data_IF_768465979680
#
_entry.id   IF_768465979680
#
_cell.length_a   1.000
_cell.length_b   1.000
_cell.length_c   1.000
_cell.angle_alpha   90.00
_cell.angle_beta   90.00
_cell.angle_gamma   90.00
#
_symmetry.space_group_name_H-M   'P 1'
#
loop_
_entity.id
_entity.type
_entity.pdbx_description
1 polymer ?
#
# COMPACT_ATOMS: atom_id res chain seq x y z
N UNK A 1 10.15 4.13 18.35
CA UNK A 1 8.81 3.80 18.45
C UNK A 1 8.93 2.55 16.92
N UNK A 2 8.01 1.90 16.86
CA UNK A 2 7.95 0.76 15.94
C UNK A 2 7.98 1.14 14.49
N UNK A 3 7.41 2.10 13.88
CA UNK A 3 7.68 2.79 12.44
C UNK A 3 9.46 3.09 12.47
N UNK A 4 10.15 3.17 13.54
CA UNK A 4 11.77 3.14 13.13
C UNK A 4 12.57 2.16 12.82
N UNK A 5 11.47 1.34 13.30
CA UNK A 5 11.88 -0.48 12.51
C UNK A 5 11.63 -0.85 11.14
N UNK A 6 10.47 0.13 10.53
CA UNK A 6 9.79 0.18 9.18
C UNK A 6 10.05 1.17 8.49
N UNK A 7 11.21 1.88 8.32
CA UNK A 7 11.32 2.57 7.30
C UNK A 7 11.64 3.23 6.07
N UNK A 8 12.12 1.88 5.18
CA UNK A 8 11.82 1.57 4.30
C UNK A 8 12.03 0.63 3.84
N UNK A 9 10.53 -0.02 3.52
CA UNK A 9 10.25 -1.48 2.37
C UNK A 9 9.84 -1.42 1.19
N UNK A 10 9.15 -2.49 0.83
CA UNK A 10 8.81 -2.74 -0.69
C UNK A 10 7.49 -3.59 -0.52
N UNK A 11 6.40 -3.43 -1.67
CA UNK A 11 5.22 -4.16 -1.92
C UNK A 11 5.39 -5.77 -2.54
N UNK A 12 5.10 -7.02 -2.41
CA UNK A 12 4.90 -8.11 -2.34
C UNK A 12 3.43 -8.38 -3.37
N UNK A 13 2.69 -6.95 -4.17
CA UNK A 13 1.56 -6.66 -4.93
C UNK A 13 1.86 -7.92 -6.21
N UNK A 14 1.05 -8.46 -6.54
CA UNK A 14 0.75 -9.59 -7.66
C UNK A 14 0.94 -11.28 -6.90
N UNK A 15 1.18 -11.30 -5.78
CA UNK A 15 1.41 -12.54 -5.40
C UNK A 15 0.04 -13.04 -5.03
N UNK A 16 -0.60 -13.35 -3.68
CA UNK A 16 -1.24 -13.96 -3.15
C UNK A 16 -2.45 -12.54 -3.20
N UNK A 17 -2.65 -10.89 -3.92
CA UNK A 17 -3.67 -10.48 -4.37
C UNK A 17 -3.17 -9.51 -6.00
N UNK A 18 -4.11 -9.19 -6.46
CA UNK A 18 -4.14 -8.35 -7.64
C UNK A 18 -3.11 -9.50 -8.84
N UNK A 19 -3.45 -10.33 -8.79
CA UNK A 19 -3.11 -11.55 -9.77
C UNK A 19 -3.84 -11.86 -10.82
N UNK A 20 -3.57 -11.89 -11.81
CA UNK A 20 -4.55 -12.79 -13.08
C UNK A 20 -5.32 -13.62 -12.66
N UNK A 21 -4.73 -14.82 -12.55
CA UNK A 21 -4.94 -16.26 -11.94
C UNK A 21 -4.76 -16.60 -10.60
N UNK A 22 -4.89 -17.17 -9.49
CA UNK A 22 -4.57 -17.53 -8.01
C UNK A 22 -4.24 -18.88 -8.26
N UNK A 23 -3.64 -19.29 -8.80
CA UNK A 23 -3.44 -20.88 -8.98
C UNK A 23 -2.32 -21.39 -8.34
N UNK A 24 -2.56 -22.47 -7.75
CA UNK A 24 -1.32 -23.07 -6.97
C UNK A 24 -0.22 -22.49 -7.53
N UNK A 25 0.37 -22.78 -8.69
CA UNK A 25 1.88 -22.64 -9.16
C UNK A 25 2.01 -21.23 -9.10
N UNK A 26 1.18 -20.66 -9.43
CA UNK A 26 1.46 -18.82 -9.21
C UNK A 26 1.92 -18.69 -8.06
N UNK A 27 1.14 -19.56 -7.05
CA UNK A 27 1.56 -19.06 -5.22
C UNK A 27 2.96 -19.42 -5.35
N UNK A 28 2.97 -20.87 -5.54
CA UNK A 28 4.58 -21.71 -5.37
C UNK A 28 5.83 -20.69 -6.42
N UNK A 29 5.59 -20.02 -7.01
CA UNK A 29 6.21 -19.93 -8.11
C UNK A 29 7.17 -18.11 -8.19
N UNK A 30 5.82 -17.32 -7.92
CA UNK A 30 5.65 -15.89 -8.29
C UNK A 30 6.61 -14.72 -7.19
N UNK A 31 6.31 -15.11 -5.68
CA UNK A 31 7.60 -14.69 -5.07
C UNK A 31 8.58 -16.24 -4.27
N UNK A 32 9.75 -16.20 -3.85
CA UNK A 32 10.07 -17.34 -3.54
C UNK A 32 11.19 -16.92 -2.83
N UNK A 33 12.03 -17.42 -1.53
CA UNK A 33 12.92 -17.14 -0.62
C UNK A 33 14.08 -16.69 -0.81
N UNK A 34 14.32 -16.54 -1.93
CA UNK A 34 15.81 -16.14 -2.73
C UNK A 34 15.14 -14.48 -3.04
N UNK A 35 13.93 -14.16 -3.43
CA UNK A 35 13.41 -12.66 -3.74
C UNK A 35 13.29 -11.69 -2.64
N UNK A 36 12.94 -12.35 -1.33
CA UNK A 36 12.90 -11.66 0.19
C UNK A 36 14.36 -11.84 0.53
N UNK A 37 15.49 -12.72 0.26
CA UNK A 37 16.66 -12.71 0.41
C UNK A 37 17.71 -11.50 -0.45
N UNK A 38 17.21 -11.40 -1.54
CA UNK A 38 17.36 -10.25 -2.24
C UNK A 38 16.95 -8.43 -1.79
N UNK A 39 15.56 -8.68 -0.99
CA UNK A 39 14.99 -7.45 -0.74
C UNK A 39 16.18 -6.81 0.43
N UNK A 40 16.08 -7.97 1.64
CA UNK A 40 17.09 -7.79 2.22
C UNK A 40 18.87 -7.44 2.04
N UNK A 41 19.13 -8.00 0.77
CA UNK A 41 20.59 -7.15 0.26
C UNK A 41 20.44 -6.20 -0.27
N UNK A 42 19.61 -5.93 -0.40
CA UNK A 42 18.90 -4.43 -0.91
C UNK A 42 19.20 -3.33 0.42
N UNK A 43 19.85 -3.43 1.41
CA UNK A 43 19.02 -3.20 2.56
C UNK A 43 17.83 -2.83 3.33
N UNK A 44 16.73 -2.86 2.10
CA UNK A 44 15.31 -2.69 3.02
C UNK A 44 15.04 -3.65 4.43
N UNK A 45 14.24 -2.70 5.22
CA UNK A 45 14.00 -3.14 6.37
C UNK A 45 12.55 -4.07 6.29
N UNK A 46 11.76 -3.96 5.40
CA UNK A 46 10.68 -4.97 5.99
C UNK A 46 9.94 -5.11 4.53
N UNK A 47 8.69 -5.99 4.48
CA UNK A 47 7.91 -5.85 3.37
C UNK A 47 6.49 -5.99 3.43
N UNK A 48 5.63 -5.30 2.80
CA UNK A 48 4.17 -4.99 2.86
C UNK A 48 3.75 -6.68 1.79
N UNK A 49 2.77 -7.10 2.72
CA UNK A 49 1.96 -8.18 1.96
C UNK A 49 0.39 -8.32 1.21
N UNK A 50 0.15 -7.53 0.49
CA UNK A 50 -1.19 -7.65 -0.04
C UNK A 50 -1.98 -8.83 -0.21
N UNK A 51 -2.47 -9.19 0.57
CA UNK A 51 -3.22 -10.36 0.62
C UNK A 51 -5.26 -10.17 -0.02
N UNK A 52 -5.64 -10.90 -0.89
CA UNK A 52 -7.25 -10.93 -1.12
C UNK A 52 -7.62 -12.33 0.10
N UNK A 53 -8.92 -11.73 0.11
CA UNK A 53 -9.28 -12.52 1.69
C UNK A 53 -9.90 -14.17 0.40
N UNK A 54 -9.95 -14.16 -0.84
CA UNK A 54 -10.36 -15.91 -0.75
C UNK A 54 -9.54 -16.69 -1.27
N UNK A 55 -7.91 -16.19 -0.75
CA UNK A 55 -6.94 -17.32 -0.43
C UNK A 55 -7.03 -17.57 0.95
N UNK A 56 -7.73 -17.54 2.06
CA UNK A 56 -8.20 -17.72 3.25
C UNK A 56 -9.12 -18.29 3.57
N UNK A 57 -10.89 -17.65 2.96
CA UNK A 57 -11.89 -18.24 3.33
C UNK A 57 -12.65 -18.18 1.71
N UNK A 58 -13.92 -18.80 1.98
CA UNK A 58 -14.53 -19.16 0.82
C UNK A 58 -15.60 -18.68 0.87
N UNK A 59 -16.49 -17.74 -0.17
CA UNK A 59 -17.80 -17.11 0.08
C UNK A 59 -18.74 -18.15 0.43
N UNK A 60 -18.83 -19.43 -0.15
CA UNK A 60 -19.75 -20.61 0.01
C UNK A 60 -19.87 -21.25 1.37
N UNK A 61 -18.57 -20.60 1.98
CA UNK A 61 -18.24 -21.63 3.57
C UNK A 61 -17.68 -20.29 4.39
N UNK A 62 -18.65 -19.52 5.02
CA UNK A 62 -17.33 -18.38 5.73
C UNK A 62 -17.54 -18.87 6.84
N UNK A 63 -16.45 -18.56 7.51
CA UNK A 63 -15.67 -18.61 8.93
C UNK A 63 -15.13 -19.81 8.80
N UNK A 64 -14.98 -20.79 7.73
CA UNK A 64 -14.15 -21.40 7.57
C UNK A 64 -12.85 -21.51 6.54
N UNK A 65 -11.32 -21.30 7.69
CA UNK A 65 -10.05 -21.07 6.94
C UNK A 65 -9.43 -21.96 6.34
N UNK A 66 -8.68 -21.61 5.12
CA UNK A 66 -8.06 -22.46 4.17
C UNK A 66 -6.51 -22.56 5.04
N UNK A 67 -6.42 -23.63 5.47
CA UNK A 67 -4.88 -23.54 5.89
C UNK A 67 -3.88 -23.78 4.91
N UNK A 68 -3.60 -24.08 3.71
CA UNK A 68 -3.02 -23.96 2.85
C UNK A 68 -2.80 -22.58 2.68
N UNK A 69 -3.80 -21.40 2.43
CA UNK A 69 -3.74 -19.66 2.47
C UNK A 69 -2.77 -19.49 3.68
N UNK A 70 -3.28 -19.45 4.57
CA UNK A 70 -1.84 -19.17 5.66
C UNK A 70 -0.76 -20.06 5.86
N UNK A 71 -0.68 -20.93 4.95
CA UNK A 71 0.72 -21.63 5.14
C UNK A 71 1.84 -20.59 4.08
N UNK A 72 1.30 -20.29 3.12
CA UNK A 72 1.46 -18.57 2.29
C UNK A 72 2.10 -17.95 3.10
N UNK A 73 1.63 -17.21 3.97
CA UNK A 73 1.59 -16.23 4.89
C UNK A 73 2.65 -16.81 5.78
N UNK A 74 2.73 -17.86 6.28
CA UNK A 74 3.35 -18.31 7.41
C UNK A 74 4.79 -18.65 7.14
N UNK A 75 4.98 -18.78 5.70
CA UNK A 75 6.18 -19.27 4.99
C UNK A 75 6.56 -17.84 4.94
N UNK A 76 6.34 -16.81 4.04
CA UNK A 76 6.60 -15.39 4.30
C UNK A 76 7.17 -15.19 5.50
N UNK A 77 6.49 -15.26 6.75
CA UNK A 77 6.85 -14.74 8.36
C UNK A 77 8.43 -15.71 8.62
N UNK A 78 8.43 -17.07 8.33
CA UNK A 78 9.70 -17.58 8.57
C UNK A 78 10.97 -17.08 7.61
N UNK A 79 10.61 -16.70 6.35
CA UNK A 79 11.54 -15.86 5.56
C UNK A 79 12.08 -14.22 6.15
N UNK A 80 10.99 -13.77 6.57
CA UNK A 80 11.69 -12.01 7.13
C UNK A 80 11.91 -12.40 8.17
N UNK A 81 11.59 -13.21 9.34
CA UNK A 81 12.45 -14.04 10.18
C UNK A 81 13.77 -14.26 10.05
N UNK A 82 14.28 -14.86 8.55
CA UNK A 82 15.61 -15.55 8.63
C UNK A 82 15.90 -14.42 8.11
N UNK A 83 15.86 -13.14 7.42
CA UNK A 83 16.30 -12.28 7.02
C UNK A 83 16.18 -11.38 7.78
N UNK A 84 16.00 -11.27 8.89
CA UNK A 84 15.54 -9.75 9.77
C UNK A 84 14.75 -8.77 8.81
N UNK A 85 13.91 -9.35 8.30
CA UNK A 85 12.95 -8.08 7.70
C UNK A 85 11.38 -8.32 8.20
N UNK A 86 11.06 -6.75 8.55
CA UNK A 86 9.91 -6.81 9.21
C UNK A 86 8.75 -7.12 8.02
N UNK A 87 7.27 -7.14 8.28
CA UNK A 87 6.18 -7.94 8.02
C UNK A 87 4.87 -7.02 7.77
N UNK A 88 4.68 -5.99 7.61
CA UNK A 88 3.09 -5.45 7.39
C UNK A 88 2.67 -6.54 6.49
N UNK A 89 1.08 -6.93 6.83
CA UNK A 89 0.06 -7.79 5.92
C UNK A 89 -1.11 -6.96 5.80
N UNK A 90 -1.29 -7.29 4.65
CA UNK A 90 -2.42 -5.79 4.31
C UNK A 90 -3.71 -6.36 3.87
N UNK A 91 -4.89 -7.21 4.09
CA UNK A 91 -6.21 -7.08 3.52
C UNK A 91 -6.21 -6.04 2.35
N UNK A 92 -6.09 -6.54 0.99
CA UNK A 92 -6.29 -5.85 0.05
C UNK A 92 -7.78 -5.91 -0.69
N UNK A 93 -7.88 -7.07 -0.51
CA UNK A 93 -9.58 -7.31 -0.89
C UNK A 93 -10.11 -8.30 0.35
N UNK A 94 -11.50 -7.22 1.35
CA UNK A 94 -11.80 -8.12 1.97
C UNK A 94 -13.18 -8.64 1.83
N UNK A 95 -13.96 -9.62 2.74
CA UNK A 95 -14.89 -10.44 2.14
C UNK A 95 -16.33 -8.83 1.75
N UNK A 96 -17.10 -9.01 0.91
CA UNK A 96 -18.12 -7.84 0.41
C UNK A 96 -17.12 -6.52 0.23
N UNK A 97 -16.05 -6.48 0.15
CA UNK A 97 -15.11 -5.30 -0.36
C UNK A 97 -14.13 -5.53 -1.15
N UNK A 98 -14.15 -4.80 -2.23
CA UNK A 98 -12.78 -4.70 -3.75
C UNK A 98 -13.12 -2.57 -3.95
N UNK A 99 -11.49 -2.24 -3.49
CA UNK A 99 -11.37 -0.94 -3.96
C UNK A 99 -11.80 -0.60 -5.51
N UNK A 100 -11.30 -1.43 -6.19
CA UNK A 100 -11.69 -2.03 -7.74
C UNK A 100 -12.66 -1.89 -8.51
N UNK A 101 -13.67 -2.55 -7.87
CA UNK A 101 -15.00 -2.68 -7.73
C UNK A 101 -16.27 -2.46 -6.62
N UNK A 102 -15.79 -1.45 -5.80
CA UNK A 102 -16.75 -0.71 -5.05
C UNK A 102 -18.48 -0.30 -5.09
N UNK A 103 -18.31 -0.50 -6.11
CA UNK A 103 -19.73 0.14 -6.84
C UNK A 103 -20.54 -0.83 -6.41
N UNK A 104 -20.09 -2.79 -6.92
CA UNK A 104 -20.45 -3.62 -6.92
C UNK A 104 -20.40 -4.24 -5.91
N UNK A 105 -19.16 -4.10 -5.36
CA UNK A 105 -18.74 -4.61 -3.65
C UNK A 105 -18.51 -4.34 -2.71
N UNK A 106 -19.29 -4.12 -2.09
CA UNK A 106 -19.37 -2.63 -0.96
C UNK A 106 -20.09 -3.51 0.40
N UNK A 107 -20.50 -4.65 0.36
CA UNK A 107 -21.36 -5.54 1.22
C UNK A 107 -20.56 -5.35 2.50
N UNK A 108 -19.30 -5.09 2.32
CA UNK A 108 -18.87 -5.17 4.20
C UNK A 108 -19.17 -3.89 4.74
N UNK A 109 -19.84 -2.71 4.19
CA UNK A 109 -19.86 -1.51 4.50
C UNK A 109 -21.80 -1.21 4.86
N UNK A 110 -22.76 -2.16 4.12
CA UNK A 110 -23.75 -2.12 4.86
C UNK A 110 -24.08 -3.97 5.35
N UNK A 111 -23.87 -4.91 5.15
CA UNK A 111 -24.20 -6.49 5.64
C UNK A 111 -23.61 -6.64 7.07
N UNK A 112 -24.39 -7.10 7.61
CA UNK A 112 -23.70 -7.29 9.32
C UNK A 112 -22.77 -8.71 8.94
N UNK A 113 -23.70 -9.70 8.15
CA UNK A 113 -22.85 -10.86 8.42
C UNK A 113 -21.63 -11.07 7.54
N UNK A 114 -21.14 -10.44 6.67
CA UNK A 114 -19.96 -9.36 5.85
C UNK A 114 -18.94 -8.80 6.80
N UNK A 115 -19.40 -7.79 7.34
CA UNK A 115 -19.02 -7.55 8.58
C UNK A 115 -17.96 -8.21 9.31
N UNK A 116 -18.73 -9.32 10.07
CA UNK A 116 -18.26 -10.08 10.97
C UNK A 116 -17.62 -11.10 10.65
N UNK A 117 -17.32 -11.38 9.29
CA UNK A 117 -16.44 -12.35 8.64
C UNK A 117 -15.43 -11.48 8.98
N UNK A 118 -15.16 -10.34 8.43
CA UNK A 118 -14.09 -9.45 8.16
C UNK A 118 -13.31 -9.54 9.68
N UNK A 119 -14.08 -8.92 10.57
CA UNK A 119 -14.01 -9.13 11.97
C UNK A 119 -13.21 -10.43 12.71
N UNK A 120 -13.90 -11.29 12.05
CA UNK A 120 -13.30 -12.60 12.77
C UNK A 120 -12.34 -13.01 11.66
N UNK A 121 -11.94 -12.71 10.09
CA UNK A 121 -10.63 -13.06 10.00
C UNK A 121 -9.16 -12.56 10.43
N UNK A 122 -9.62 -10.83 10.70
CA UNK A 122 -8.61 -10.34 11.65
C UNK A 122 -8.51 -11.21 13.02
N UNK A 123 -9.24 -11.36 13.81
CA UNK A 123 -8.98 -12.15 15.52
C UNK A 123 -8.06 -13.71 14.76
N UNK A 124 -8.88 -14.18 13.73
CA UNK A 124 -8.11 -15.17 13.57
C UNK A 124 -6.81 -15.09 13.01
N UNK A 125 -6.24 -14.22 12.37
CA UNK A 125 -4.66 -13.62 12.13
C UNK A 125 -3.68 -13.37 13.84
N UNK A 126 -5.12 -12.65 14.50
CA UNK A 126 -4.70 -12.31 15.95
C UNK A 126 -4.20 -13.69 16.13
N UNK A 127 -5.03 -14.57 16.86
CA UNK A 127 -4.62 -15.99 17.47
C UNK A 127 -3.52 -16.35 16.34
N UNK A 128 -3.27 -16.42 15.38
CA UNK A 128 -2.29 -17.02 14.78
C UNK A 128 -0.99 -16.32 14.78
N UNK A 129 -1.10 -15.81 15.09
CA UNK A 129 0.70 -14.64 15.07
C UNK A 129 0.86 -13.66 15.90
N UNK A 130 0.25 -13.98 17.67
CA UNK A 130 0.07 -13.24 18.84
C UNK A 130 1.20 -13.41 19.30
N UNK A 131 2.54 -14.19 18.74
CA UNK A 131 3.69 -14.70 19.38
C UNK A 131 4.88 -14.33 18.11
N UNK A 132 4.44 -13.35 17.08
CA UNK A 132 5.06 -12.59 16.37
C UNK A 132 5.58 -11.32 16.63
N UNK A 133 5.02 -10.74 17.81
CA UNK A 133 5.40 -9.17 18.17
C UNK A 133 5.52 -8.63 17.08
N UNK A 134 6.25 -7.76 17.29
CA UNK A 134 6.76 -6.21 16.80
C UNK A 134 7.20 -6.53 14.95
N UNK A 135 6.97 -7.64 14.73
CA UNK A 135 7.86 -8.68 13.26
C UNK A 135 6.54 -8.36 12.28
N UNK A 136 5.37 -8.72 12.95
CA UNK A 136 4.35 -8.74 12.10
C UNK A 136 3.13 -7.34 12.60
N UNK A 137 3.04 -6.11 11.60
CA UNK A 137 1.82 -5.65 11.69
C UNK A 137 0.84 -5.68 11.08
N UNK A 138 -0.55 -5.56 11.06
CA UNK A 138 -2.03 -5.91 10.40
C UNK A 138 -2.25 -4.02 10.07
N UNK A 139 -1.91 -4.68 8.38
CA UNK A 139 -3.47 -3.19 7.69
C UNK A 139 -4.48 -3.70 7.45
N UNK A 140 -5.84 -3.19 8.47
CA UNK A 140 -7.09 -3.34 8.36
C UNK A 140 -7.59 -3.57 7.18
N UNK A 141 -7.36 -3.10 6.05
CA UNK A 141 -8.24 -2.60 4.87
C UNK A 141 -6.82 -1.72 3.81
N UNK A 142 -6.96 -2.02 2.28
CA UNK A 142 -6.39 -1.47 1.35
C UNK A 142 -7.15 -0.66 0.73
N UNK A 143 -7.03 0.66 0.68
CA UNK A 143 -8.18 1.69 -0.29
C UNK A 143 -9.07 2.06 -0.01
N UNK A 144 -9.60 2.37 1.42
CA UNK A 144 -11.30 2.39 1.49
C UNK A 144 -11.88 3.49 0.91
N UNK A 145 -12.69 3.27 -0.03
CA UNK A 145 -13.53 4.37 -0.47
C UNK A 145 -14.90 4.70 -0.19
N UNK A 146 -15.00 4.72 1.01
CA UNK A 146 -15.88 5.25 1.73
C UNK A 146 -15.70 6.78 1.83
N UNK A 147 -16.79 7.20 0.86
CA UNK A 147 -16.96 9.06 0.58
C UNK A 147 -16.92 10.01 2.14
N UNK A 148 -17.02 9.38 3.29
CA UNK A 148 -17.59 9.96 4.51
C UNK A 148 -16.50 9.95 5.73
N UNK A 149 -15.87 8.37 5.54
CA UNK A 149 -15.46 7.97 6.48
C UNK A 149 -16.14 7.68 7.72
N UNK A 150 -16.92 7.79 8.14
CA UNK A 150 -17.84 7.29 9.55
C UNK A 150 -18.34 5.83 9.72
N UNK A 151 -18.71 5.31 8.48
CA UNK A 151 -18.86 3.82 8.54
C UNK A 151 -17.75 3.51 8.81
N UNK A 152 -16.65 3.82 7.86
CA UNK A 152 -15.24 2.75 7.98
C UNK A 152 -14.69 3.26 9.82
N UNK A 153 -15.04 4.24 10.13
CA UNK A 153 -14.47 4.38 11.40
C UNK A 153 -15.34 2.92 12.64
N UNK A 154 -16.50 2.92 11.86
CA UNK A 154 -17.24 2.00 12.83
C UNK A 154 -16.44 0.68 12.74
N UNK A 155 -16.48 0.31 11.42
CA UNK A 155 -15.98 -1.28 11.16
C UNK A 155 -14.24 -0.82 11.70
N UNK A 156 -13.29 -0.53 11.23
CA UNK A 156 -12.12 -0.23 12.04
C UNK A 156 -12.04 -0.39 13.19
N UNK A 157 -13.10 -0.19 14.38
CA UNK A 157 -13.09 0.23 15.78
C UNK A 157 -13.55 -1.40 15.94
N UNK A 158 -14.82 -2.25 15.19
CA UNK A 158 -14.89 -3.25 15.66
C UNK A 158 -13.69 -4.09 15.47
N UNK A 159 -13.21 -4.09 14.35
CA UNK A 159 -12.11 -5.07 14.26
C UNK A 159 -10.99 -4.71 15.33
N UNK A 160 -10.27 -3.56 15.51
CA UNK A 160 -9.52 -3.36 16.40
C UNK A 160 -9.94 -3.73 17.87
N UNK A 161 -11.23 -4.22 18.07
CA UNK A 161 -11.46 -4.40 19.52
C UNK A 161 -11.64 -5.89 19.75
N UNK A 162 -11.80 -6.18 17.84
CA UNK A 162 -11.86 -7.80 17.75
C UNK A 162 -10.18 -8.46 17.94
N UNK A 163 -9.62 -7.35 17.60
CA UNK A 163 -8.01 -8.07 17.69
C UNK A 163 -7.70 -7.85 18.87
N UNK A 164 -7.89 -6.72 19.53
CA UNK A 164 -7.28 -6.31 21.29
C UNK A 164 -7.55 -7.49 22.17
N UNK A 165 -8.83 -8.00 21.83
CA UNK A 165 -9.37 -8.88 22.84
C UNK A 165 -8.40 -10.36 22.56
N UNK A 166 -8.09 -10.32 21.60
CA UNK A 166 -6.90 -11.95 21.84
C UNK A 166 -5.60 -11.65 21.23
N UNK A 167 -5.12 -10.14 21.07
CA UNK A 167 -3.42 -9.87 20.82
C UNK A 167 -3.66 -8.25 21.37
N UNK A 168 -3.32 -8.13 22.81
CA UNK A 168 -3.76 -6.64 23.00
C UNK A 168 -2.39 -5.96 22.89
N UNK A 169 -1.18 -6.66 21.91
CA UNK A 169 0.43 -5.76 21.67
C UNK A 169 0.40 -5.76 19.94
N UNK A 170 -0.98 -6.15 19.65
CA UNK A 170 -0.96 -6.02 18.27
C UNK A 170 -0.62 -4.47 17.52
N UNK A 171 0.61 -4.14 16.93
CA UNK A 171 0.55 -2.38 15.98
C UNK A 171 -0.35 -3.41 14.41
N UNK A 172 -1.26 -2.01 14.37
CA UNK A 172 -2.46 -1.83 13.56
C UNK A 172 -2.55 -0.48 12.74
N UNK A 173 -2.16 -0.72 11.57
CA UNK A 173 -2.45 0.08 10.29
C UNK A 173 -3.49 0.48 10.36
N UNK A 174 -4.18 1.53 9.86
CA UNK A 174 -5.32 2.64 9.71
C UNK A 174 -4.98 2.98 9.04
N UNK A 175 -5.91 3.10 7.85
CA UNK A 175 -6.09 3.92 6.57
C UNK A 175 -6.98 4.57 6.46
N UNK A 176 -6.98 5.43 5.44
CA UNK A 176 -8.54 6.58 5.18
C UNK A 176 -9.02 6.26 4.11
N UNK A 177 -10.39 7.21 4.13
CA UNK A 177 -11.08 6.94 2.90
C UNK A 177 -10.61 7.57 1.66
N UNK A 178 -11.44 7.63 0.32
CA UNK A 178 -10.44 8.19 -0.53
C UNK A 178 -9.40 7.48 -1.11
N UNK A 179 -9.51 6.31 -1.27
CA UNK A 179 -8.15 5.06 -1.50
C UNK A 179 -7.13 5.62 -0.82
N UNK A 180 -6.87 5.48 0.81
CA UNK A 180 -6.06 5.81 1.37
C UNK A 180 -5.45 7.33 1.16
N UNK A 181 -5.86 7.95 0.48
CA UNK A 181 -5.08 8.92 0.27
C UNK A 181 -4.69 9.89 1.32
N UNK A 182 -3.96 10.95 1.51
CA UNK A 182 -3.36 11.98 2.86
C UNK A 182 -4.44 13.15 2.97
N UNK A 183 -5.60 13.09 2.36
CA UNK A 183 -6.67 14.03 2.54
C UNK A 183 -8.44 12.96 3.34
N UNK A 184 -7.57 12.05 3.05
CA UNK A 184 -8.39 11.00 4.27
C UNK A 184 -8.31 10.45 5.49
N UNK A 185 -6.85 11.18 5.63
CA UNK A 185 -6.49 10.92 7.31
C UNK A 185 -7.19 11.38 8.31
N UNK A 186 -7.67 13.21 7.76
CA UNK A 186 -8.16 13.76 8.59
C UNK A 186 -9.53 13.02 9.18
N UNK A 187 -10.66 12.07 8.63
CA UNK A 187 -11.61 11.52 8.68
C UNK A 187 -11.22 10.56 9.95
N UNK A 188 -10.30 10.23 9.61
CA UNK A 188 -9.93 8.90 10.64
C UNK A 188 -10.32 9.38 12.64
N UNK A 189 -10.67 8.46 13.06
CA UNK A 189 -10.62 8.17 14.76
C UNK A 189 -9.40 8.57 14.96
N UNK A 190 -8.91 9.21 16.02
CA UNK A 190 -7.75 9.44 17.09
C UNK A 190 -7.62 8.38 18.12
N UNK A 191 -7.02 7.76 18.05
CA UNK A 191 -6.93 6.81 19.05
C UNK A 191 -6.04 6.93 20.18
N UNK A 192 -6.10 6.65 21.28
CA UNK A 192 -4.73 7.15 22.44
C UNK A 192 -3.90 5.85 22.41
N UNK A 193 -4.36 4.52 21.83
CA UNK A 193 -3.79 3.55 21.88
C UNK A 193 -2.55 3.86 20.70
N UNK A 194 -1.36 3.81 21.54
CA UNK A 194 0.04 3.90 20.48
C UNK A 194 0.00 2.89 19.63
N UNK A 195 -0.21 1.83 19.51
CA UNK A 195 0.19 0.67 18.60
C UNK A 195 -1.48 1.10 17.63
N UNK A 196 -2.30 1.29 17.23
CA UNK A 196 -2.41 2.20 16.11
C UNK A 196 -2.03 3.15 15.42
N UNK A 197 -1.95 2.62 14.54
CA UNK A 197 -0.94 3.42 13.49
C UNK A 197 -1.45 3.85 12.28
N UNK A 198 -1.20 5.04 11.48
CA UNK A 198 -2.07 5.87 10.46
C UNK A 198 -1.26 5.67 9.55
N UNK A 199 -1.86 5.28 8.61
CA UNK A 199 -1.37 5.01 6.98
C UNK A 199 -2.27 5.59 5.77
N UNK A 200 -1.59 5.91 4.31
CA UNK A 200 -1.75 6.85 3.63
C UNK A 200 -1.05 6.24 1.98
N UNK A 201 -1.63 6.41 1.09
CA UNK A 201 -0.91 5.92 0.13
C UNK A 201 -0.57 7.46 -0.69
N UNK A 202 0.30 7.70 -1.43
CA UNK A 202 0.92 9.00 -2.28
C UNK A 202 1.35 9.04 -3.42
N UNK A 203 0.64 9.07 -4.30
CA UNK A 203 1.23 8.74 -5.93
C UNK A 203 0.74 9.81 -6.43
N UNK A 204 0.77 11.34 -5.72
CA UNK A 204 1.10 12.51 -6.21
C UNK A 204 2.23 12.88 -6.83
N UNK A 205 2.47 13.57 -7.96
CA UNK A 205 1.70 14.20 -9.38
C UNK A 205 0.75 12.35 -9.94
N UNK A 206 -0.52 12.42 -9.74
CA UNK A 206 -0.76 11.22 -10.37
C UNK A 206 -0.89 11.10 -11.99
N UNK A 207 -0.65 12.85 -12.59
CA UNK A 207 -0.47 12.54 -14.09
C UNK A 207 0.84 11.92 -14.23
N UNK A 208 1.83 11.89 -13.56
CA UNK A 208 3.30 11.42 -14.03
C UNK A 208 2.75 10.17 -13.32
N UNK A 209 2.78 9.51 -12.09
CA UNK A 209 2.60 7.82 -12.00
C UNK A 209 1.73 7.34 -12.17
N UNK A 210 0.63 7.59 -12.57
CA UNK A 210 0.34 7.00 -13.73
C UNK A 210 0.05 6.91 -15.00
N UNK A 211 1.34 7.93 -15.92
CA UNK A 211 0.49 8.28 -17.38
C UNK A 211 0.65 7.00 -18.29
N UNK A 212 -0.27 6.91 -18.99
CA UNK A 212 -0.97 6.11 -19.69
C UNK A 212 -1.09 4.77 -19.22
N UNK A 213 -1.49 4.68 -17.83
CA UNK A 213 -1.73 3.47 -17.46
C UNK A 213 -2.81 3.15 -17.89
N UNK A 214 -2.72 1.96 -18.03
CA UNK A 214 -4.62 1.17 -18.67
C UNK A 214 -5.64 0.90 -17.96
N UNK A 215 -5.68 1.00 -16.85
CA UNK A 215 -6.61 1.21 -15.84
C UNK A 215 -7.08 2.48 -15.54
N UNK A 216 -6.84 3.56 -16.17
CA UNK A 216 -7.12 5.10 -16.23
C UNK A 216 -7.42 6.12 -17.35
N UNK A 217 -8.23 7.16 -17.37
CA UNK A 217 -8.41 7.71 -18.27
C UNK A 217 -6.99 8.24 -19.02
N UNK A 218 -6.19 7.70 -18.32
CA UNK A 218 -4.39 8.45 -18.91
C UNK A 218 -3.91 7.44 -20.57
N UNK A 219 -5.00 6.24 -20.69
CA UNK A 219 -4.21 5.41 -21.19
C UNK A 219 -3.85 5.67 -22.11
N UNK A 220 -4.88 6.46 -23.52
CA UNK A 220 -4.59 6.84 -24.52
C UNK A 220 -4.06 8.09 -25.01
N UNK A 221 -4.26 9.06 -23.84
CA UNK A 221 -3.51 10.38 -23.77
C UNK A 221 -2.18 10.33 -24.88
N UNK A 222 -1.45 9.21 -24.89
CA UNK A 222 -0.29 9.18 -25.23
C UNK A 222 1.35 10.65 -25.00
N UNK A 223 0.64 10.66 -23.94
CA UNK A 223 1.35 11.84 -22.62
C UNK A 223 2.57 11.03 -22.13
N UNK A 224 3.85 11.75 -22.36
CA UNK A 224 5.04 11.34 -21.58
C UNK A 224 5.45 12.62 -20.84
N UNK A 225 4.77 12.16 -19.36
CA UNK A 225 5.11 13.27 -18.47
C UNK A 225 6.21 13.54 -17.68
N UNK A 226 7.28 14.43 -17.92
CA UNK A 226 8.72 14.70 -17.54
C UNK A 226 9.10 14.79 -15.88
N UNK A 227 9.64 14.29 -14.81
CA UNK A 227 9.76 14.36 -13.90
C UNK A 227 11.60 14.67 -13.31
N UNK A 228 11.66 16.03 -12.91
CA UNK A 228 11.61 17.33 -12.89
C UNK A 228 11.07 17.86 -13.96
N UNK A 229 9.77 18.13 -13.89
CA UNK A 229 9.62 19.36 -15.35
C UNK A 229 7.97 19.69 -15.76
N UNK A 230 7.48 20.73 -16.14
CA UNK A 230 6.55 21.23 -16.58
C UNK A 230 5.20 20.15 -17.11
N UNK A 231 4.03 20.20 -16.48
CA UNK A 231 3.29 19.39 -17.49
C UNK A 231 3.18 19.51 -18.60
N UNK A 232 2.93 18.56 -19.33
CA UNK A 232 3.06 17.97 -20.59
C UNK A 232 1.67 17.69 -21.33
N UNK A 233 1.16 17.75 -22.62
CA UNK A 233 -0.01 17.70 -23.36
C UNK A 233 -1.34 18.66 -22.38
N UNK A 234 -1.08 19.62 -22.12
CA UNK A 234 -2.53 20.33 -20.69
C UNK A 234 -3.71 20.36 -22.08
N UNK A 235 -3.84 20.75 -23.27
CA UNK A 235 -4.94 20.72 -23.82
C UNK A 235 -5.63 18.93 -24.28
N UNK A 236 -4.64 18.41 -24.47
CA UNK A 236 -5.31 16.81 -24.57
C UNK A 236 -5.53 16.24 -23.07
N UNK A 237 -4.89 16.69 -22.22
CA UNK A 237 -5.74 16.47 -20.52
C UNK A 237 -6.94 16.78 -20.35
N UNK A 238 -6.89 18.33 -20.86
CA UNK A 238 -8.32 18.97 -20.55
C UNK A 238 -9.65 18.21 -21.62
N UNK A 239 -9.43 17.55 -22.85
CA UNK A 239 -10.53 16.70 -23.06
C UNK A 239 -10.55 15.60 -23.05
N UNK A 240 -9.37 14.70 -22.55
CA UNK A 240 -9.41 13.28 -22.11
C UNK A 240 -9.35 12.78 -20.98
N UNK A 241 -8.57 13.41 -20.06
CA UNK A 241 -8.53 13.30 -18.09
C UNK A 241 -8.48 14.70 -16.90
N UNK A 242 -9.62 15.19 -17.51
CA UNK A 242 -10.10 16.57 -16.88
C UNK A 242 -10.14 16.49 -15.44
N UNK A 243 -10.13 15.32 -14.90
CA UNK A 243 -10.67 15.05 -13.79
C UNK A 243 -9.14 14.84 -12.91
N UNK A 244 -8.38 14.29 -13.43
CA UNK A 244 -6.72 14.11 -13.10
C UNK A 244 -6.31 15.41 -13.16
N UNK A 245 -6.46 16.43 -14.16
CA UNK A 245 -6.01 17.89 -14.16
C UNK A 245 -6.03 18.59 -13.18
N UNK A 246 -7.08 18.50 -12.48
CA UNK A 246 -7.66 19.54 -11.37
C UNK A 246 -7.20 21.33 -11.80
N UNK A 247 -6.92 21.74 -10.90
CA UNK A 247 -5.96 23.38 -11.04
C UNK A 247 -4.87 23.58 -11.69
N UNK A 248 -4.22 22.22 -12.30
CA UNK A 248 -2.87 22.50 -13.07
C UNK A 248 -3.02 23.05 -14.12
N UNK A 249 -1.73 24.16 -14.78
CA UNK A 249 -2.11 24.64 -16.36
C UNK A 249 -0.53 24.10 -16.48
N UNK A 250 -0.07 24.25 -17.70
CA UNK A 250 0.91 23.90 -18.76
C UNK A 250 2.19 24.74 -17.51
N UNK A 251 2.52 25.90 -16.95
CA UNK A 251 3.00 26.39 -16.14
C UNK A 251 3.62 25.72 -14.74
N UNK A 252 2.53 24.57 -14.49
CA UNK A 252 2.85 23.76 -13.01
C UNK A 252 4.01 22.91 -13.52
N UNK A 253 4.93 23.15 -12.36
CA UNK A 253 6.05 22.27 -12.65
C UNK A 253 5.76 21.02 -11.32
N UNK A 254 6.87 19.97 -12.20
CA UNK A 254 6.40 18.81 -11.13
C UNK A 254 7.57 18.57 -10.64
N UNK A 255 7.61 18.96 -9.27
CA UNK A 255 9.28 19.00 -8.37
C UNK A 255 9.21 18.38 -7.39
N UNK A 256 10.37 19.11 -6.09
CA UNK A 256 10.30 18.48 -4.18
C UNK A 256 8.94 19.75 -3.95
N UNK A 257 8.99 20.88 -4.53
CA UNK A 257 7.87 21.85 -3.62
C UNK A 257 6.69 21.48 -3.85
N UNK A 258 6.47 21.04 -5.42
CA UNK A 258 5.04 20.71 -5.74
C UNK A 258 4.81 18.99 -4.61
N UNK A 259 5.73 17.97 -4.99
CA UNK A 259 5.23 16.88 -3.75
C UNK A 259 4.92 17.40 -2.29
N UNK A 260 5.74 18.21 -1.84
CA UNK A 260 5.79 18.98 -0.38
C UNK A 260 4.54 19.69 0.15
N UNK A 261 3.85 20.37 -1.04
CA UNK A 261 2.36 21.01 -1.09
C UNK A 261 1.56 19.96 -1.29
N UNK A 262 1.90 18.40 -2.09
CA UNK A 262 0.79 17.66 -1.76
C UNK A 262 0.61 16.62 -0.69
N UNK A 263 1.43 16.90 0.00
CA UNK A 263 1.91 16.41 1.05
C UNK A 263 1.43 17.07 2.16
N UNK A 264 0.77 18.41 1.77
CA UNK A 264 0.36 19.05 3.15
C UNK A 264 -0.98 18.63 4.48
N UNK A 265 -1.66 18.04 3.43
CA UNK A 265 -2.69 17.31 4.45
C UNK A 265 -2.39 15.92 5.49
N UNK A 266 -1.23 15.08 5.17
CA UNK A 266 -0.44 14.50 6.44
C UNK A 266 0.52 15.03 6.97
N UNK A 267 1.13 16.03 6.42
CA UNK A 267 1.89 17.19 7.51
C UNK A 267 0.97 17.80 8.62
N UNK A 268 -0.13 18.40 7.88
CA UNK A 268 -1.44 18.84 8.85
C UNK A 268 -1.84 18.09 9.89
N UNK A 269 -2.17 16.96 9.61
CA UNK A 269 -2.66 15.17 10.52
C UNK A 269 -1.48 14.88 11.68
N UNK A 270 -0.16 14.68 10.83
CA UNK A 270 0.73 14.77 12.25
C UNK A 270 1.31 15.95 13.20
N UNK A 271 0.93 17.04 12.70
CA UNK A 271 1.17 18.12 13.40
C UNK A 271 -0.05 18.24 14.31
N UNK A 272 -1.30 18.26 14.13
CA UNK A 272 -2.34 18.21 14.66
C UNK A 272 -2.55 17.04 16.27
N UNK A 273 -2.09 15.90 15.73
CA UNK A 273 -2.08 14.47 16.50
C UNK A 273 -1.20 14.23 16.85
N UNK A 274 0.24 14.77 16.61
CA UNK A 274 1.30 14.20 16.86
C UNK A 274 1.77 12.41 16.60
N UNK A 275 0.85 12.18 16.30
CA UNK A 275 0.85 10.72 15.22
C UNK A 275 2.09 10.63 13.92
N UNK A 276 2.47 9.93 13.89
CA UNK A 276 3.73 9.16 12.97
C UNK A 276 2.83 8.61 12.08
N UNK A 277 3.51 9.00 11.01
CA UNK A 277 2.70 8.43 9.21
C UNK A 277 3.56 6.97 8.51
N UNK A 278 2.89 6.35 8.14
CA UNK A 278 3.61 5.35 7.20
C UNK A 278 2.84 6.02 6.08
N UNK A 279 3.33 5.38 4.98
CA UNK A 279 2.93 5.48 3.22
C UNK A 279 3.23 3.94 2.99
N UNK A 280 1.92 3.33 2.86
CA UNK A 280 2.05 2.05 2.53
C UNK A 280 2.30 1.78 1.07
N UNK A 281 1.65 2.76 0.26
CA UNK A 281 2.11 2.65 -1.26
C UNK A 281 2.87 3.96 -1.74
N UNK A 282 3.57 3.94 -2.41
CA UNK A 282 4.06 4.89 -3.36
C UNK A 282 4.65 4.44 -4.56
N UNK A 283 4.76 4.91 -5.54
CA UNK A 283 5.40 4.57 -6.25
C UNK A 283 5.31 5.71 -8.33
N UNK A 284 6.07 4.91 -9.19
CA UNK A 284 5.99 5.75 -10.54
C UNK A 284 5.76 4.76 -11.67
N UNK A 285 4.77 4.18 -12.36
CA UNK A 285 4.90 3.38 -13.70
C UNK A 285 6.32 3.74 -14.56
N UNK A 286 6.20 1.99 -14.98
CA UNK A 286 7.56 1.97 -15.70
C UNK A 286 7.72 2.74 -16.81
N UNK A 287 6.58 3.24 -17.80
CA UNK A 287 6.53 4.08 -18.65
C UNK A 287 6.46 5.49 -18.88
N UNK A 288 7.31 5.51 -17.16
CA UNK A 288 7.69 7.44 -17.11
C UNK A 288 9.20 7.13 -17.26
N UNK A 289 9.77 5.85 -17.79
CA UNK A 289 11.62 5.69 -18.00
C UNK A 289 12.13 5.80 -16.44
N UNK A 290 13.08 5.01 -16.56
CA UNK A 290 13.94 4.64 -15.46
C UNK A 290 14.56 5.80 -14.98
N UNK A 291 15.22 6.96 -15.63
CA UNK A 291 16.21 8.20 -15.39
C UNK A 291 14.87 9.06 -14.39
N UNK A 292 13.60 9.44 -15.08
CA UNK A 292 12.46 10.08 -14.12
C UNK A 292 11.84 9.64 -12.83
N UNK A 293 11.44 8.13 -12.77
CA UNK A 293 11.26 7.07 -11.87
C UNK A 293 12.54 7.43 -10.72
N UNK A 294 13.77 7.48 -10.78
CA UNK A 294 14.77 7.39 -10.17
C UNK A 294 14.87 9.16 -9.22
N UNK A 295 14.58 9.84 -9.95
CA UNK A 295 14.18 11.69 -10.21
C UNK A 295 13.49 12.01 -8.96
N UNK A 296 12.33 11.46 -9.50
CA UNK A 296 11.14 11.29 -8.84
C UNK A 296 11.02 10.67 -7.26
N UNK A 297 12.00 9.31 -6.99
CA UNK A 297 11.13 8.72 -6.07
C UNK A 297 12.79 9.13 -5.19
N UNK A 298 13.77 9.78 -5.16
CA UNK A 298 14.94 10.42 -4.67
C UNK A 298 14.29 11.75 -3.85
N UNK A 299 13.70 12.75 -4.79
CA UNK A 299 12.76 13.62 -4.33
C UNK A 299 11.89 13.44 -2.94
N UNK A 300 11.17 12.15 -3.52
CA UNK A 300 9.51 11.51 -2.51
C UNK A 300 10.71 10.92 -1.66
N UNK A 301 11.47 10.15 -1.34
CA UNK A 301 12.41 10.11 0.21
C UNK A 301 12.57 10.82 0.86
N UNK A 302 13.77 11.67 0.33
CA UNK A 302 13.96 13.14 0.62
C UNK A 302 12.91 13.91 1.39
N UNK A 303 11.76 14.06 0.78
CA UNK A 303 10.71 14.48 1.52
C UNK A 303 10.26 13.78 2.54
N UNK A 304 9.99 12.45 2.29
CA UNK A 304 9.73 11.42 3.22
C UNK A 304 10.21 11.02 5.15
N UNK A 305 11.55 11.43 4.44
CA UNK A 305 12.85 11.68 5.67
C UNK A 305 12.59 12.77 6.09
N UNK A 306 12.36 13.90 5.21
CA UNK A 306 12.66 15.27 6.55
C UNK A 306 11.27 15.10 7.21
N UNK A 307 9.93 14.51 7.13
CA UNK A 307 9.29 14.29 8.11
C UNK A 307 8.75 13.20 8.97
N UNK A 308 10.05 12.36 8.70
CA UNK A 308 10.24 11.15 9.37
C UNK A 308 8.77 9.86 9.09
N UNK A 309 8.28 10.07 7.81
CA UNK A 309 7.04 9.14 7.23
C UNK A 309 7.78 8.26 7.17
N UNK A 310 7.27 6.83 7.52
CA UNK A 310 7.83 5.56 7.15
C UNK A 310 7.29 4.46 6.03
N UNK A 311 7.78 4.25 5.29
CA UNK A 311 7.25 3.62 3.88
C UNK A 311 7.62 2.24 2.94
N UNK A 312 6.12 2.13 2.06
CA UNK A 312 6.63 0.86 1.11
C UNK A 312 6.90 1.14 -0.28
N UNK A 313 7.59 0.84 -0.81
CA UNK A 313 7.60 1.30 -2.46
C UNK A 313 6.39 0.16 -3.24
N UNK A 314 5.87 0.56 -3.95
CA UNK A 314 4.70 -0.37 -5.03
C UNK A 314 5.51 -0.31 -6.80
N UNK A 315 6.18 -1.62 -6.69
CA UNK A 315 6.03 -2.43 -6.42
C UNK A 315 7.59 -3.46 -6.24
N UNK A 316 7.74 -4.51 -5.83
CA UNK A 316 8.59 -5.27 -6.05
C UNK A 316 8.85 -5.89 -7.43
N UNK A 317 7.63 -6.84 -7.76
CA UNK A 317 7.75 -7.35 -8.85
C UNK A 317 6.24 -7.42 -9.55
N UNK A 318 6.66 -6.90 -10.71
CA UNK A 318 5.34 -6.84 -11.94
C UNK A 318 4.34 -5.58 -11.75
N UNK A 319 2.94 -5.80 -12.16
CA UNK A 319 1.90 -4.50 -11.68
C UNK A 319 2.38 -3.07 -12.18
N UNK A 320 3.08 -3.35 -13.69
CA UNK A 320 3.64 -2.20 -14.66
C UNK A 320 4.41 -1.56 -13.38
N UNK A 321 4.87 -1.27 -12.33
CA UNK A 321 5.84 -0.49 -11.13
C UNK A 321 6.98 -1.46 -10.76
N UNK A 322 7.22 -3.03 -10.97
CA UNK A 322 7.84 -3.65 -11.01
C UNK A 322 9.93 -2.38 -10.33
N UNK A 323 10.24 -3.26 -9.27
CA UNK A 323 12.16 -2.80 -9.17
C UNK A 323 12.95 -3.59 -9.74
N UNK A 324 12.27 -4.94 -10.39
CA UNK A 324 13.41 -5.77 -11.03
C UNK A 324 12.95 -6.32 -11.90
N UNK A 325 13.51 -6.25 -13.30
CA UNK A 325 13.45 -7.03 -14.68
C UNK A 325 12.72 -8.20 -14.58
N UNK A 326 12.81 -8.65 -15.92
CA UNK A 326 12.15 -10.15 -16.36
C UNK A 326 13.18 -11.31 -15.94
N UNK A 327 14.69 -11.30 -15.57
CA UNK A 327 15.02 -12.56 -15.14
C UNK A 327 15.04 -11.96 -13.86
N UNK A 328 14.61 -11.01 -12.97
CA UNK A 328 14.56 -11.02 -11.66
C UNK A 328 15.11 -10.10 -10.74
N UNK A 329 16.43 -9.46 -11.89
CA UNK A 329 17.34 -8.18 -11.68
C UNK A 329 17.11 -7.07 -11.02
N UNK A 330 17.51 -6.19 -10.36
CA UNK A 330 17.53 -4.84 -10.34
C UNK A 330 17.41 -4.23 -11.43
N UNK A 331 16.10 -3.28 -11.82
CA UNK A 331 15.68 -2.54 -13.19
C UNK A 331 17.31 -1.80 -13.00
N UNK A 332 17.60 -0.42 -11.89
CA UNK A 332 18.80 -0.01 -12.24
C UNK A 332 18.86 0.23 -10.29
N UNK A 333 20.73 -0.06 -10.04
CA UNK A 333 21.16 -0.13 -8.75
C UNK A 333 20.46 1.59 -8.23
N UNK A 334 20.36 2.79 -9.07
CA UNK A 334 20.06 3.82 -8.64
C UNK A 334 18.64 3.69 -7.87
N UNK A 335 17.61 2.82 -8.92
CA UNK A 335 16.28 2.66 -8.78
C UNK A 335 16.55 1.73 -7.62
N UNK A 336 17.02 1.27 -7.08
CA UNK A 336 17.27 0.84 -5.57
C UNK A 336 17.49 1.49 -4.53
N UNK A 337 18.33 2.40 -4.98
CA UNK A 337 18.75 3.34 -3.90
C UNK A 337 17.59 4.53 -3.91
N UNK A 338 17.19 4.66 -4.55
CA UNK A 338 15.89 5.63 -4.81
C UNK A 338 14.83 5.64 -4.28
N UNK A 339 14.28 3.73 -4.23
CA UNK A 339 13.59 3.52 -3.47
C UNK A 339 14.07 3.49 -1.66
N UNK A 340 15.51 3.69 -1.45
CA UNK A 340 15.76 3.46 0.12
C UNK A 340 16.96 2.45 0.59
N UNK A 341 16.81 1.58 -0.76
CA UNK A 341 18.08 0.33 -0.38
C UNK A 341 19.42 1.17 -0.34
N UNK A 342 20.58 0.26 0.03
CA UNK A 342 22.13 0.81 0.30
C UNK A 342 23.13 0.18 -0.36
N UNK A 343 22.83 -0.86 -1.90
CA UNK A 343 23.47 -1.30 -2.90
C UNK A 343 23.95 -0.12 -4.20
#
# INVERSE_FOLDING_TARGET
MILDKYRAGINLGGWISQCREMTPEHIASFIKKENIGQIAAWGLDHVRLPFDYPVLEDDGNPFVYKENGFAVIDKLIAWCREFNLGLVLDMHKAPGYSFGNYKTENALFTDETTLNRFVSLWCGFAERYKNEGDNVIFELLNEIVDPHGDTWNKIARKAIEGIRGVDADRHILLGGPHYNSAAGLETLEIYSDERILYNFHFYEPFLFTHQRARWTSLKDTGIVQPYPGNVAGIDILKEQAPDHLGSMTAETVFDFAFLEERLAPAIKFMNKTGKRLYCGEYGAIALAGTENRVNYLQDKNALFDKYKISRAYWNYKGLDYSSIDENGEAVSPELVRAIGGKI
#
